data_IF_378709950685
#
_entry.id   IF_378709950685
#
_cell.length_a   1.000
_cell.length_b   1.000
_cell.length_c   1.000
_cell.angle_alpha   90.00
_cell.angle_beta   90.00
_cell.angle_gamma   90.00
#
_symmetry.space_group_name_H-M   'P 1'
#
loop_
_entity.id
_entity.type
_entity.pdbx_description
1 polymer ?
#
# COMPACT_ATOMS: atom_id res chain seq x y z
N UNK A 1 15.97 6.20 17.06
CA UNK A 1 14.41 6.76 16.19
C UNK A 1 13.64 5.46 15.76
N UNK A 2 12.53 5.11 15.89
CA UNK A 2 12.13 4.18 15.12
C UNK A 2 11.48 4.98 14.06
N UNK A 3 11.20 3.98 12.83
CA UNK A 3 11.15 4.47 11.59
C UNK A 3 9.43 4.54 11.45
N UNK A 4 9.01 5.48 10.55
CA UNK A 4 7.55 5.43 10.60
C UNK A 4 7.07 4.29 9.84
N UNK A 5 5.70 3.99 9.10
CA UNK A 5 5.28 2.98 8.39
C UNK A 5 6.14 2.94 7.11
N UNK A 6 6.28 4.02 6.46
CA UNK A 6 7.07 4.05 5.56
C UNK A 6 8.40 4.47 5.15
N UNK A 7 9.22 4.30 6.39
CA UNK A 7 10.58 4.58 6.56
C UNK A 7 10.74 5.86 6.82
N UNK A 8 10.16 6.56 7.23
CA UNK A 8 9.88 8.04 7.62
C UNK A 8 10.42 8.11 9.06
N UNK A 9 11.80 9.12 8.92
CA UNK A 9 12.49 9.63 10.57
C UNK A 9 11.91 11.01 11.08
N UNK A 10 10.63 10.15 11.87
CA UNK A 10 9.73 11.80 12.52
C UNK A 10 10.25 11.72 13.68
N UNK A 11 10.78 12.77 14.16
CA UNK A 11 10.59 12.63 16.00
C UNK A 11 9.74 11.80 16.87
N UNK A 12 10.26 11.66 17.66
CA UNK A 12 9.34 10.61 18.94
C UNK A 12 8.82 11.30 19.93
N UNK A 13 9.26 12.43 19.89
CA UNK A 13 8.70 13.46 20.87
C UNK A 13 7.49 14.58 20.22
N UNK A 14 6.66 15.14 21.09
CA UNK A 14 5.45 15.67 20.22
C UNK A 14 5.77 17.07 20.12
N UNK A 15 6.94 17.81 20.90
CA UNK A 15 6.86 19.42 20.40
C UNK A 15 7.43 18.87 18.96
N UNK A 16 8.92 17.99 19.17
CA UNK A 16 10.03 18.08 17.54
C UNK A 16 8.45 17.69 16.72
N UNK A 17 7.89 16.56 16.68
CA UNK A 17 6.70 16.50 15.81
C UNK A 17 5.97 17.66 15.35
N UNK A 18 5.23 18.53 16.34
CA UNK A 18 4.90 19.40 16.20
C UNK A 18 5.65 20.34 15.33
N UNK A 19 6.68 20.99 15.80
CA UNK A 19 7.79 21.84 14.38
C UNK A 19 7.79 21.56 13.18
N UNK A 20 8.43 19.84 13.24
CA UNK A 20 8.49 19.48 12.19
C UNK A 20 7.21 19.52 10.73
N UNK A 21 6.34 19.04 11.59
CA UNK A 21 4.55 19.51 10.59
C UNK A 21 4.56 20.72 10.45
N UNK A 22 4.67 21.96 11.47
CA UNK A 22 4.59 23.03 11.10
C UNK A 22 5.54 23.71 9.70
N UNK A 23 7.17 23.32 9.74
CA UNK A 23 7.76 23.23 8.47
C UNK A 23 7.18 22.28 7.05
N UNK A 24 6.90 21.64 7.54
CA UNK A 24 6.11 20.14 5.88
C UNK A 24 5.05 21.50 5.31
N UNK A 25 4.34 22.29 6.53
CA UNK A 25 3.03 22.89 5.96
C UNK A 25 3.21 24.49 5.41
N UNK A 26 3.92 24.73 6.15
CA UNK A 26 5.29 25.96 5.31
C UNK A 26 5.75 25.93 4.15
N UNK A 27 6.18 24.48 3.82
CA UNK A 27 7.29 24.11 2.32
C UNK A 27 8.70 24.51 2.75
N UNK A 28 8.61 24.27 4.39
CA UNK A 28 10.54 24.42 4.54
C UNK A 28 10.73 22.91 4.42
N UNK A 29 10.33 21.87 4.91
CA UNK A 29 10.67 20.65 4.33
C UNK A 29 9.82 20.06 3.23
N UNK A 30 10.03 19.38 2.38
CA UNK A 30 9.30 18.90 1.83
C UNK A 30 9.00 17.32 2.29
N UNK A 31 7.24 16.73 2.60
CA UNK A 31 7.06 15.66 2.83
C UNK A 31 6.78 14.84 1.63
N UNK A 32 8.18 14.00 1.26
CA UNK A 32 8.30 12.98 0.22
C UNK A 32 7.24 11.88 0.71
N UNK A 33 5.88 11.75 0.12
CA UNK A 33 4.82 10.93 0.37
C UNK A 33 5.07 9.69 0.06
N UNK A 34 5.21 9.47 -1.27
CA UNK A 34 4.99 8.42 -2.40
C UNK A 34 6.27 8.20 -3.04
N UNK A 35 7.01 6.70 -2.68
CA UNK A 35 7.44 5.82 -3.64
C UNK A 35 6.69 4.65 -2.80
N UNK A 36 5.40 3.93 -3.41
CA UNK A 36 5.29 2.67 -3.36
C UNK A 36 6.39 1.57 -3.63
N UNK A 37 6.55 0.98 -2.34
CA UNK A 37 7.77 0.00 -2.34
C UNK A 37 8.26 -0.23 -3.51
N UNK A 38 9.29 -1.28 -4.17
CA UNK A 38 9.24 -1.32 -5.41
C UNK A 38 8.61 -3.01 -5.17
N UNK A 39 8.29 -3.73 -4.26
CA UNK A 39 7.98 -4.64 -4.38
C UNK A 39 6.03 -4.56 -4.31
N UNK A 40 5.40 -3.34 -3.59
CA UNK A 40 3.98 -2.74 -4.11
C UNK A 40 3.78 -2.63 -5.37
N UNK A 41 4.63 -2.25 -6.63
CA UNK A 41 4.76 -1.92 -7.75
C UNK A 41 4.68 -3.34 -8.60
N UNK A 42 5.52 -4.19 -8.48
CA UNK A 42 6.14 -5.28 -9.13
C UNK A 42 4.64 -6.37 -9.16
N UNK A 43 4.44 -6.12 -7.37
CA UNK A 43 3.13 -7.12 -7.53
C UNK A 43 1.91 -6.38 -7.39
N UNK A 44 1.41 -4.96 -8.18
CA UNK A 44 0.46 -4.66 -8.87
C UNK A 44 0.68 -5.16 -10.09
N UNK A 45 1.80 -4.82 -10.76
CA UNK A 45 1.74 -5.31 -12.36
C UNK A 45 1.46 -6.63 -12.61
N UNK A 46 2.53 -7.49 -11.36
CA UNK A 46 1.84 -8.94 -11.93
C UNK A 46 0.61 -9.56 -11.99
N UNK A 47 -0.04 -8.87 -10.82
CA UNK A 47 -1.74 -8.81 -10.38
C UNK A 47 -2.29 -8.79 -11.46
N UNK A 48 -2.22 -7.34 -12.08
CA UNK A 48 -2.99 -6.76 -13.59
C UNK A 48 -2.72 -7.84 -14.70
N UNK A 49 -1.09 -8.49 -14.80
CA UNK A 49 -0.94 -9.34 -15.88
C UNK A 49 -2.06 -10.46 -15.75
N UNK A 50 -1.89 -11.09 -14.62
CA UNK A 50 -2.79 -12.08 -14.53
C UNK A 50 -4.02 -11.87 -14.52
N UNK A 51 -4.77 -11.46 -14.16
CA UNK A 51 -6.39 -10.78 -14.76
C UNK A 51 -5.89 -10.72 -15.98
N UNK A 52 -5.46 -9.54 -16.93
CA UNK A 52 -5.73 -9.88 -17.84
C UNK A 52 -5.45 -11.00 -18.89
N UNK A 53 -4.71 -11.83 -18.67
CA UNK A 53 -4.51 -13.12 -19.29
C UNK A 53 -5.62 -14.07 -18.96
N UNK A 54 -6.56 -13.97 -17.96
CA UNK A 54 -7.51 -14.68 -17.29
C UNK A 54 -9.42 -14.95 -18.47
N UNK A 55 -9.46 -16.04 -18.62
CA UNK A 55 -10.48 -15.96 -19.28
C UNK A 55 -11.35 -15.60 -18.59
N UNK A 56 -12.82 -15.19 -19.37
CA UNK A 56 -13.96 -14.78 -18.33
C UNK A 56 -14.77 -16.19 -17.73
N UNK A 57 -14.54 -17.44 -18.77
CA UNK A 57 -15.18 -18.90 -17.65
C UNK A 57 -14.25 -19.60 -16.44
N UNK A 58 -12.50 -18.88 -16.78
CA UNK A 58 -12.13 -19.49 -16.12
C UNK A 58 -12.03 -18.37 -14.53
N UNK A 59 -12.28 -17.45 -14.73
CA UNK A 59 -12.60 -16.26 -13.41
C UNK A 59 -14.29 -16.60 -12.73
N UNK A 60 -14.92 -17.02 -13.54
CA UNK A 60 -16.56 -17.50 -13.01
C UNK A 60 -16.25 -19.03 -12.46
N UNK A 61 -15.21 -19.80 -12.72
CA UNK A 61 -15.00 -21.11 -12.51
C UNK A 61 -13.97 -20.99 -11.08
N UNK A 62 -13.18 -20.16 -10.82
CA UNK A 62 -12.41 -19.59 -9.68
C UNK A 62 -13.70 -18.98 -8.10
N UNK A 63 -14.32 -17.98 -9.10
CA UNK A 63 -15.86 -17.87 -7.98
C UNK A 63 -16.36 -18.49 -7.44
N UNK A 64 -17.10 -19.24 -8.09
CA UNK A 64 -17.93 -20.99 -8.17
C UNK A 64 -17.18 -21.33 -7.01
N UNK A 65 -15.92 -21.83 -7.17
CA UNK A 65 -15.19 -22.36 -5.67
C UNK A 65 -14.98 -22.05 -4.98
N UNK A 66 -14.51 -20.62 -4.57
CA UNK A 66 -14.51 -19.61 -3.89
C UNK A 66 -15.61 -19.57 -3.20
N UNK A 67 -16.47 -19.21 -3.61
CA UNK A 67 -18.11 -19.42 -2.31
C UNK A 67 -18.85 -20.64 -2.58
N UNK A 68 -17.93 -21.52 -3.10
CA UNK A 68 -18.36 -23.04 -2.53
C UNK A 68 -17.60 -22.85 -0.85
N UNK A 69 -16.16 -22.94 -0.97
CA UNK A 69 -15.28 -23.80 -0.03
C UNK A 69 -15.91 -22.04 1.24
N UNK A 70 -16.01 -20.99 0.65
CA UNK A 70 -16.80 -19.82 1.97
C UNK A 70 -18.02 -20.50 2.39
N UNK A 71 -19.03 -20.96 1.91
CA UNK A 71 -20.36 -21.43 2.37
C UNK A 71 -20.41 -22.60 2.89
N UNK A 72 -19.40 -23.81 2.34
CA UNK A 72 -19.38 -24.62 3.07
C UNK A 72 -19.13 -24.48 4.67
N UNK A 73 -20.46 -25.08 5.59
CA UNK A 73 -20.01 -24.80 7.01
C UNK A 73 -19.37 -25.90 7.06
#
# INVERSE_FOLDING_TARGET
MPKGPRGEKRPADAIGLAVMIGKIATGEIEDATDAKSAAAQLGSLGGKKRAENMTPERRVEIARKAAAKRWSK
#
